data_IF_887265411820
#
_entry.id   IF_887265411820
#
_cell.length_a   1.000
_cell.length_b   1.000
_cell.length_c   1.000
_cell.angle_alpha   90.00
_cell.angle_beta   90.00
_cell.angle_gamma   90.00
#
_symmetry.space_group_name_H-M   'P 1'
#
loop_
_entity.id
_entity.type
_entity.pdbx_description
1 polymer ?
#
# COMPACT_ATOMS: atom_id res chain seq x y z
N UNK A 1 -47.79 -39.75 3.53
CA UNK A 1 -46.57 -39.48 3.95
C UNK A 1 -46.05 -38.23 4.47
N UNK A 2 -45.81 -38.10 5.09
CA UNK A 2 -44.82 -37.27 5.41
C UNK A 2 -43.84 -37.10 4.48
N UNK A 3 -43.67 -35.98 4.03
CA UNK A 3 -42.61 -35.09 3.12
C UNK A 3 -41.66 -34.81 4.57
N UNK A 4 -40.57 -35.04 4.34
CA UNK A 4 -39.58 -34.51 5.09
C UNK A 4 -39.32 -33.10 4.33
N UNK A 5 -39.48 -32.04 5.07
CA UNK A 5 -39.03 -30.86 4.40
C UNK A 5 -38.01 -30.99 4.59
N UNK A 6 -36.48 -31.43 4.18
CA UNK A 6 -35.49 -31.12 4.57
C UNK A 6 -35.47 -29.52 4.09
N UNK A 7 -34.94 -28.68 5.12
CA UNK A 7 -34.70 -27.56 5.28
C UNK A 7 -33.27 -27.44 5.05
N UNK A 8 -32.84 -27.37 3.82
CA UNK A 8 -31.14 -26.43 3.49
C UNK A 8 -30.68 -25.70 3.85
N UNK A 9 -30.48 -25.23 4.69
CA UNK A 9 -30.49 -24.29 5.50
C UNK A 9 -28.68 -23.76 5.04
N UNK A 10 -28.49 -23.65 3.76
CA UNK A 10 -27.44 -22.96 3.64
C UNK A 10 -26.74 -22.36 4.56
N UNK A 11 -25.88 -22.56 5.42
CA UNK A 11 -25.00 -21.74 6.20
C UNK A 11 -24.36 -20.96 5.14
N UNK A 12 -24.80 -19.83 5.21
CA UNK A 12 -23.69 -19.06 4.36
C UNK A 12 -22.33 -18.46 5.46
N UNK A 13 -21.88 -19.60 5.53
CA UNK A 13 -20.61 -18.78 6.30
C UNK A 13 -20.39 -17.56 5.43
N UNK A 14 -20.65 -16.59 6.17
CA UNK A 14 -19.76 -15.03 5.83
C UNK A 14 -18.88 -15.23 6.53
N UNK A 15 -18.32 -15.17 4.91
CA UNK A 15 -16.36 -15.15 5.10
C UNK A 15 -16.29 -13.83 4.98
N UNK A 16 -16.08 -13.63 6.49
CA UNK A 16 -15.60 -12.08 7.17
C UNK A 16 -14.05 -11.88 6.64
N UNK A 17 -14.24 -11.29 6.17
CA UNK A 17 -12.85 -10.64 4.98
C UNK A 17 -12.31 -10.11 6.03
N UNK A 18 -11.53 -10.59 7.18
CA UNK A 18 -10.58 -9.69 8.23
C UNK A 18 -9.69 -9.54 6.95
N UNK A 19 -10.30 -8.67 6.02
CA UNK A 19 -9.03 -7.84 5.33
C UNK A 19 -8.21 -6.71 6.56
N UNK A 20 -7.55 -7.29 7.49
CA UNK A 20 -6.66 -7.09 8.47
C UNK A 20 -5.62 -5.94 7.73
N UNK A 21 -5.48 -4.74 7.90
CA UNK A 21 -4.56 -3.70 7.77
C UNK A 21 -4.81 -3.89 6.10
N UNK A 22 -6.08 -3.73 5.55
CA UNK A 22 -5.70 -3.36 3.66
C UNK A 22 -5.15 -2.09 3.73
N UNK A 23 -3.46 -1.93 3.53
CA UNK A 23 -2.73 -0.56 3.09
C UNK A 23 -2.51 -0.91 1.70
N UNK A 24 -3.14 -1.90 1.21
CA UNK A 24 -2.91 -2.16 -0.36
C UNK A 24 -3.56 -1.36 -1.01
N UNK A 25 -2.76 -0.68 -1.80
CA UNK A 25 -3.24 0.57 -2.58
C UNK A 25 -2.84 0.50 -4.39
N UNK A 26 -3.93 0.45 -5.25
CA UNK A 26 -3.53 -0.20 -6.17
C UNK A 26 -2.63 1.67 -6.92
N UNK A 27 -1.68 1.50 -7.71
CA UNK A 27 -0.71 2.28 -8.30
C UNK A 27 -1.30 3.61 -9.25
N UNK A 28 -2.46 3.74 -8.41
CA UNK A 28 -3.28 4.64 -9.58
C UNK A 28 -3.11 5.49 -9.68
N UNK A 29 -2.21 6.10 -9.16
CA UNK A 29 -1.70 7.87 -9.08
C UNK A 29 -0.71 7.93 -10.32
N UNK A 30 -0.51 6.82 -10.96
CA UNK A 30 0.38 6.85 -12.42
C UNK A 30 -0.51 7.01 -13.21
N UNK A 31 -0.40 7.06 -14.41
CA UNK A 31 -1.08 7.61 -15.57
C UNK A 31 -2.46 6.46 -15.68
N UNK A 32 -2.08 5.12 -14.83
CA UNK A 32 -3.12 4.26 -15.29
C UNK A 32 -4.00 4.60 -14.49
N UNK A 33 -4.46 5.48 -14.14
CA UNK A 33 -6.06 5.99 -13.95
C UNK A 33 -6.71 7.28 -14.83
N UNK A 34 -5.33 7.40 -15.55
CA UNK A 34 -6.29 8.06 -17.01
C UNK A 34 -7.05 7.51 -17.60
N UNK A 35 -8.51 7.84 -17.50
CA UNK A 35 -9.61 7.36 -17.62
C UNK A 35 -10.04 7.69 -19.39
N UNK A 36 -9.37 8.13 -19.86
CA UNK A 36 -9.01 8.58 -21.41
C UNK A 36 -8.38 7.59 -22.12
N UNK A 37 -7.26 7.00 -21.26
CA UNK A 37 -6.16 5.85 -21.72
C UNK A 37 -5.68 6.48 -22.96
N UNK A 38 -5.25 7.92 -22.87
CA UNK A 38 -4.51 8.80 -23.72
C UNK A 38 -3.10 8.66 -23.28
N UNK A 39 -3.10 8.52 -22.08
CA UNK A 39 -1.54 9.16 -21.89
C UNK A 39 -0.42 7.74 -22.09
N UNK A 40 0.43 8.35 -23.14
CA UNK A 40 1.45 7.97 -23.41
C UNK A 40 2.31 7.58 -22.60
N UNK A 41 2.82 7.83 -21.31
CA UNK A 41 3.60 7.50 -20.45
C UNK A 41 3.22 6.38 -19.54
N UNK A 42 3.76 5.67 -19.49
CA UNK A 42 4.03 4.56 -18.45
C UNK A 42 5.36 4.10 -17.64
N UNK A 43 5.64 4.68 -16.24
CA UNK A 43 6.56 5.06 -15.66
C UNK A 43 7.03 3.75 -15.35
N UNK A 44 8.44 3.77 -15.70
CA UNK A 44 9.38 2.49 -15.52
C UNK A 44 9.60 2.20 -14.11
N UNK A 45 9.89 1.14 -13.97
CA UNK A 45 10.28 0.42 -12.10
C UNK A 45 11.03 1.36 -11.44
N UNK A 46 12.45 2.00 -12.21
CA UNK A 46 13.07 2.94 -11.30
C UNK A 46 12.59 3.97 -10.93
N UNK A 47 11.42 4.71 -12.32
CA UNK A 47 10.81 5.76 -11.80
C UNK A 47 9.81 6.10 -10.94
N UNK A 48 9.29 4.46 -10.79
CA UNK A 48 8.46 4.53 -9.41
C UNK A 48 9.21 4.10 -8.59
N UNK A 49 9.96 3.43 -8.33
CA UNK A 49 11.36 3.23 -7.22
C UNK A 49 11.64 4.63 -6.44
N UNK A 50 12.19 5.60 -7.66
CA UNK A 50 12.49 7.00 -7.06
C UNK A 50 11.63 7.76 -6.79
N UNK A 51 10.16 7.33 -6.83
CA UNK A 51 8.97 8.45 -6.55
C UNK A 51 8.70 7.69 -5.36
N UNK A 52 8.84 6.76 -5.44
CA UNK A 52 8.44 5.97 -3.46
C UNK A 52 10.15 6.49 -2.70
N UNK A 53 11.00 6.58 -3.17
CA UNK A 53 12.26 6.86 -2.14
C UNK A 53 11.96 8.20 -1.67
N UNK A 54 11.41 9.12 -2.65
CA UNK A 54 11.38 10.96 -2.42
C UNK A 54 9.83 10.69 -1.55
N UNK A 55 8.82 10.14 -1.24
CA UNK A 55 7.92 10.12 -0.74
C UNK A 55 7.79 9.72 0.43
N UNK A 56 8.50 8.60 0.81
CA UNK A 56 9.05 8.36 2.32
C UNK A 56 10.41 8.92 2.77
N UNK A 57 11.19 9.56 2.29
CA UNK A 57 12.25 10.36 2.67
C UNK A 57 11.53 11.86 2.83
N UNK A 58 10.59 12.12 2.23
CA UNK A 58 10.24 13.54 2.63
C UNK A 58 9.29 13.56 3.99
N UNK A 59 8.89 12.61 4.00
CA UNK A 59 8.13 12.73 5.32
C UNK A 59 8.89 12.11 6.67
N UNK A 60 10.41 11.84 6.40
CA UNK A 60 11.53 11.20 7.45
C UNK A 60 11.07 9.43 7.60
N UNK A 61 10.76 9.37 6.46
CA UNK A 61 11.27 7.80 6.63
C UNK A 61 12.44 7.47 6.09
N UNK A 62 13.18 6.18 6.61
CA UNK A 62 14.43 5.35 6.00
C UNK A 62 14.34 4.95 4.80
N UNK A 63 15.16 5.14 4.03
CA UNK A 63 14.07 3.85 2.77
C UNK A 63 15.46 3.29 2.58
N UNK A 64 15.15 1.53 2.38
CA UNK A 64 16.58 0.69 1.92
C UNK A 64 15.69 -0.25 1.26
N UNK A 65 16.35 -0.03 -0.18
CA UNK A 65 15.99 -1.61 -1.15
C UNK A 65 16.23 -2.60 -0.25
N UNK A 66 15.37 -3.93 -0.79
CA UNK A 66 15.69 -5.15 -0.05
C UNK A 66 15.65 -6.04 -1.54
N UNK A 67 14.67 -5.73 -2.19
CA UNK A 67 15.08 -6.30 -3.28
C UNK A 67 14.69 -5.64 -4.15
N UNK A 68 14.45 -6.13 -5.90
CA UNK A 68 14.22 -5.17 -7.08
C UNK A 68 13.09 -4.84 -7.22
N UNK A 69 11.99 -5.39 -5.91
CA UNK A 69 10.48 -4.84 -6.21
C UNK A 69 9.91 -4.75 -4.67
N UNK A 70 10.87 -4.38 -3.64
CA UNK A 70 10.56 -4.18 -2.48
C UNK A 70 11.62 -2.87 -1.67
N UNK A 71 10.75 -1.72 -0.97
CA UNK A 71 11.76 -0.96 -0.65
C UNK A 71 10.68 -1.28 1.08
N UNK A 72 12.02 -1.37 1.81
CA UNK A 72 11.68 -1.46 3.27
C UNK A 72 11.61 -0.02 4.03
N UNK A 73 10.56 0.34 4.62
CA UNK A 73 11.00 1.75 4.81
C UNK A 73 10.70 1.85 6.76
N UNK A 74 11.39 2.61 7.05
CA UNK A 74 11.62 2.98 8.87
C UNK A 74 11.38 4.21 9.07
N UNK A 75 10.66 4.53 10.08
CA UNK A 75 10.02 5.57 10.78
C UNK A 75 10.38 5.40 11.85
N UNK A 76 11.15 6.77 12.85
CA UNK A 76 10.74 6.83 14.03
C UNK A 76 10.50 8.01 14.96
N UNK A 77 10.15 7.85 15.64
CA UNK A 77 9.25 8.98 16.53
C UNK A 77 9.20 8.57 18.01
N UNK A 78 10.02 9.24 18.56
CA UNK A 78 10.37 9.00 20.37
C UNK A 78 10.45 7.77 20.66
N UNK A 79 9.68 6.97 21.14
CA UNK A 79 10.11 5.60 21.46
C UNK A 79 9.43 4.33 20.40
N UNK A 80 8.66 5.01 19.91
CA UNK A 80 8.06 4.00 18.49
C UNK A 80 8.74 4.03 17.24
N UNK A 81 8.61 3.09 16.78
CA UNK A 81 9.35 2.49 15.08
C UNK A 81 8.70 1.73 14.46
N UNK A 82 8.04 2.41 13.38
CA UNK A 82 7.44 1.84 12.52
C UNK A 82 7.98 1.16 10.98
N UNK A 83 7.91 0.08 11.00
CA UNK A 83 8.49 -0.81 9.68
C UNK A 83 7.47 -0.66 8.98
N UNK A 84 7.23 -0.83 7.38
CA UNK A 84 6.78 -1.01 6.30
C UNK A 84 7.73 -1.85 5.33
N UNK A 85 6.93 -2.83 4.67
CA UNK A 85 7.54 -2.86 3.38
C UNK A 85 6.63 -2.30 2.52
N UNK A 86 7.26 -1.55 1.30
CA UNK A 86 6.75 -1.62 0.50
C UNK A 86 6.76 -2.18 -1.20
N UNK A 87 6.26 -3.29 -1.48
CA UNK A 87 6.27 -3.78 -2.66
C UNK A 87 5.76 -3.02 -3.64
N UNK A 88 6.40 -3.28 -4.77
CA UNK A 88 5.42 -2.58 -6.01
C UNK A 88 6.20 -2.72 -7.39
N UNK A 89 5.32 -2.64 -8.37
CA UNK A 89 5.21 -2.94 -9.59
C UNK A 89 5.27 -2.13 -10.77
N UNK A 90 4.79 -2.61 -12.10
CA UNK A 90 4.61 -1.34 -12.54
C UNK A 90 2.97 -0.62 -12.53
N UNK A 91 2.26 -1.33 -11.77
CA UNK A 91 1.10 -1.31 -11.85
C UNK A 91 0.00 -0.66 -10.52
N UNK A 92 0.92 -1.43 -9.68
CA UNK A 92 0.54 -1.26 -8.02
C UNK A 92 1.59 -1.16 -7.34
N UNK A 93 1.33 -0.84 -6.32
CA UNK A 93 2.09 -0.97 -4.92
C UNK A 93 1.22 -1.28 -3.49
N UNK A 94 1.75 -1.56 -2.61
CA UNK A 94 1.09 -2.52 -1.07
C UNK A 94 1.93 -1.95 -0.25
N UNK A 95 1.74 -1.30 0.86
CA UNK A 95 2.55 -1.30 1.87
C UNK A 95 1.71 -1.68 2.97
N UNK A 96 2.86 -2.69 3.84
CA UNK A 96 2.45 -3.73 4.71
C UNK A 96 3.41 -3.39 5.96
N UNK A 97 2.48 -3.57 7.24
CA UNK A 97 3.43 -3.23 8.32
C UNK A 97 4.25 -4.62 8.67
N UNK A 98 5.52 -4.31 8.57
CA UNK A 98 6.75 -5.67 9.24
C UNK A 98 6.32 -5.62 10.44
N UNK A 99 7.19 -6.63 11.23
CA UNK A 99 6.61 -7.19 12.61
C UNK A 99 7.91 -6.69 12.93
N UNK A 100 8.65 -5.87 12.52
CA UNK A 100 9.87 -5.26 13.24
C UNK A 100 9.19 -3.96 13.88
N UNK A 101 7.81 -3.62 13.60
CA UNK A 101 7.70 -2.05 13.88
C UNK A 101 6.76 -2.52 15.48
N UNK A 102 7.26 -1.55 16.42
CA UNK A 102 6.96 -1.59 17.57
C UNK A 102 5.26 -1.49 18.26
N UNK A 103 4.76 -0.73 17.06
CA UNK A 103 3.23 -0.46 17.10
C UNK A 103 2.21 -1.71 16.74
N UNK A 104 2.97 -3.18 16.07
CA UNK A 104 2.05 -3.89 16.39
C UNK A 104 1.80 -4.55 17.43
N UNK A 105 0.37 -5.61 17.37
CA UNK A 105 0.36 -5.95 18.51
C UNK A 105 0.32 -7.61 17.73
N UNK A 106 0.58 -8.50 18.70
CA UNK A 106 0.64 -9.75 19.04
C UNK A 106 -0.64 -10.42 18.41
N UNK A 107 -1.77 -9.88 18.16
CA UNK A 107 -3.05 -10.54 17.71
C UNK A 107 -2.90 -9.60 15.63
N UNK A 108 -1.82 -9.55 15.55
CA UNK A 108 -1.46 -8.57 14.34
C UNK A 108 -2.06 -7.43 13.69
N UNK A 109 -2.92 -6.94 14.48
CA UNK A 109 -3.24 -5.56 14.47
C UNK A 109 -2.32 -4.51 14.88
N UNK A 110 -2.35 -3.28 14.10
CA UNK A 110 -1.79 -2.03 14.36
C UNK A 110 -2.54 -0.90 15.05
N UNK A 111 -0.77 -0.38 15.83
CA UNK A 111 -1.56 0.54 16.49
C UNK A 111 -1.84 1.91 15.29
N UNK A 112 -2.82 2.88 15.76
CA UNK A 112 -3.88 3.58 15.30
C UNK A 112 -2.50 4.73 14.85
N UNK A 113 -1.26 4.81 15.46
CA UNK A 113 -0.49 5.62 15.22
C UNK A 113 0.37 5.17 13.74
N UNK A 114 1.12 4.10 13.61
CA UNK A 114 1.34 3.35 12.44
C UNK A 114 0.54 3.46 11.31
N UNK A 115 -1.23 3.19 11.17
CA UNK A 115 -1.89 3.25 10.55
C UNK A 115 -2.18 4.71 10.31
N UNK A 116 -1.71 5.65 11.23
CA UNK A 116 -1.66 7.09 10.39
C UNK A 116 -0.96 7.39 9.97
N UNK A 117 0.52 6.87 10.09
CA UNK A 117 2.03 6.86 9.47
C UNK A 117 1.76 6.49 8.29
N UNK A 118 1.42 5.12 8.14
CA UNK A 118 1.46 4.90 6.66
C UNK A 118 0.16 5.04 5.93
N UNK A 119 -0.86 6.08 6.60
CA UNK A 119 -1.98 6.93 5.95
C UNK A 119 -1.03 7.58 4.58
N UNK A 120 -0.28 8.68 5.65
CA UNK A 120 0.36 9.61 5.66
C UNK A 120 1.93 9.20 4.08
N UNK A 121 1.80 8.03 4.25
CA UNK A 121 3.49 7.55 3.36
C UNK A 121 2.78 7.35 2.41
N UNK A 122 1.36 6.72 2.38
CA UNK A 122 0.50 6.83 1.25
C UNK A 122 0.06 8.00 0.68
N UNK A 123 -0.08 8.66 0.70
CA UNK A 123 -0.73 10.14 0.08
C UNK A 123 0.50 10.64 -0.56
N UNK A 124 1.61 10.44 0.28
CA UNK A 124 2.56 11.07 -0.37
C UNK A 124 3.39 10.59 -1.49
N UNK A 125 3.19 9.12 -1.74
CA UNK A 125 3.75 8.57 -3.14
C UNK A 125 2.72 8.52 -3.90
N UNK A 126 1.47 8.71 -3.21
CA UNK A 126 0.60 9.06 -4.32
C UNK A 126 0.82 10.66 -5.12
N UNK A 127 0.96 11.18 -4.14
CA UNK A 127 1.47 12.51 -4.97
C UNK A 127 2.85 12.65 -5.91
N UNK A 128 3.83 11.60 -5.49
CA UNK A 128 5.04 11.58 -6.36
C UNK A 128 4.93 11.08 -7.19
N UNK A 129 3.50 10.26 -7.61
CA UNK A 129 3.72 9.38 -8.79
C UNK A 129 2.96 10.16 -9.89
N UNK A 130 1.69 10.99 -9.15
CA UNK A 130 1.16 12.14 -10.09
C UNK A 130 2.10 13.16 -10.86
N UNK A 131 3.34 13.27 -10.02
CA UNK A 131 3.95 14.18 -10.41
C UNK A 131 4.64 13.72 -11.11
N UNK A 132 5.35 12.65 -10.86
CA UNK A 132 5.78 12.07 -12.43
C UNK A 132 5.39 11.83 -13.66
N UNK A 133 3.48 11.95 -13.71
CA UNK A 133 3.11 11.52 -14.78
C UNK A 133 3.34 13.05 -15.48
N UNK A 134 3.06 13.87 -14.94
CA UNK A 134 2.17 15.11 -14.83
C UNK A 134 3.86 16.28 -15.55
N UNK A 135 4.98 15.51 -15.23
CA UNK A 135 6.45 16.01 -15.93
C UNK A 135 6.74 15.15 -16.66
N UNK A 136 6.33 14.04 -17.40
CA UNK A 136 6.72 13.55 -18.32
C UNK A 136 5.51 13.62 -19.78
N UNK A 137 4.57 13.80 -19.53
CA UNK A 137 3.60 14.50 -20.07
C UNK A 137 4.41 15.20 -20.36
N UNK A 138 4.44 16.26 -20.02
CA UNK A 138 4.83 18.36 -20.09
C UNK A 138 6.10 18.32 -21.00
N UNK A 139 7.17 16.93 -21.39
CA UNK A 139 7.73 16.70 -22.35
C UNK A 139 7.24 16.25 -23.44
#
# INVERSE_FOLDING_TARGET
RKMKRRILIAALGSVAFLTACGTSQPLIATGNSNPTGSSKYAPTLKEIKKAIYLAGSSRGWVMKEVNSKTIQATYVKGQHTGVVDIEYDRETYTITPNKKSTLMRPDGTVDRHLNNWIRNLDLSIKKELVRLTINNEAK
#
